data_IF_813667524340
#
_entry.id   IF_813667524340
#
_cell.length_a   1.000
_cell.length_b   1.000
_cell.length_c   1.000
_cell.angle_alpha   90.00
_cell.angle_beta   90.00
_cell.angle_gamma   90.00
#
_symmetry.space_group_name_H-M   'P 1'
#
loop_
_entity.id
_entity.type
_entity.pdbx_description
1 polymer ?
#
# COMPACT_ATOMS: atom_id res chain seq x y z
N UNK A 1 3.16 -18.75 2.10
CA UNK A 1 2.99 -18.05 0.88
C UNK A 1 4.19 -17.65 0.41
N UNK A 2 4.38 -17.28 -1.02
CA UNK A 2 5.90 -16.85 -1.61
C UNK A 2 6.26 -15.03 -1.70
N UNK A 3 6.98 -14.69 -1.67
CA UNK A 3 7.44 -13.20 -1.89
C UNK A 3 6.98 -12.84 -3.30
N UNK A 4 6.57 -12.09 -3.27
CA UNK A 4 6.41 -11.12 -4.42
C UNK A 4 8.19 -10.72 -4.82
N UNK A 5 7.86 -10.77 -6.26
CA UNK A 5 9.52 -10.43 -7.07
C UNK A 5 8.87 -9.91 -8.14
N UNK A 6 9.25 -8.70 -8.63
CA UNK A 6 9.47 -8.28 -9.71
C UNK A 6 10.04 -9.07 -11.05
N UNK A 7 9.64 -8.50 -12.29
CA UNK A 7 10.84 -9.59 -13.64
C UNK A 7 11.90 -9.42 -13.38
N UNK A 8 12.75 -8.08 -12.89
CA UNK A 8 13.79 -8.36 -12.47
C UNK A 8 14.40 -8.54 -11.39
N UNK A 9 13.66 -9.77 -10.66
CA UNK A 9 14.16 -10.88 -9.36
C UNK A 9 14.21 -9.70 -7.88
N UNK A 10 13.38 -8.38 -8.26
CA UNK A 10 13.63 -8.19 -6.58
C UNK A 10 12.49 -7.55 -6.36
N UNK A 11 12.47 -7.83 -4.99
CA UNK A 11 11.47 -8.41 -3.97
C UNK A 11 10.52 -6.98 -2.98
N UNK A 12 9.40 -7.02 -3.77
CA UNK A 12 8.40 -6.09 -2.86
C UNK A 12 8.63 -5.76 -1.61
N UNK A 13 8.65 -4.72 -1.04
CA UNK A 13 8.91 -4.40 0.60
C UNK A 13 7.86 -3.13 0.89
N UNK A 14 7.59 -2.82 2.14
CA UNK A 14 6.93 -1.93 2.60
C UNK A 14 8.48 -1.05 2.34
N UNK A 15 8.14 0.57 2.17
CA UNK A 15 8.91 1.19 2.12
C UNK A 15 8.93 2.53 2.91
N UNK A 16 7.53 2.57 3.39
CA UNK A 16 6.99 3.51 4.70
C UNK A 16 5.79 3.35 5.11
N UNK A 17 5.68 3.21 6.19
CA UNK A 17 4.54 2.66 7.34
C UNK A 17 3.95 3.61 8.24
N UNK A 18 2.71 4.22 8.47
CA UNK A 18 2.65 5.06 9.80
C UNK A 18 0.74 5.26 9.51
N UNK A 19 0.37 5.25 10.91
CA UNK A 19 -0.96 5.75 11.51
C UNK A 19 -1.60 6.83 10.37
N UNK A 20 -2.43 7.03 9.71
CA UNK A 20 -3.48 7.64 9.18
C UNK A 20 -4.76 8.29 9.91
N UNK A 21 -4.72 8.85 11.09
CA UNK A 21 -5.90 9.27 11.82
C UNK A 21 -7.02 9.68 11.11
N UNK A 22 -6.92 10.71 9.97
CA UNK A 22 -8.14 10.72 9.61
C UNK A 22 -8.82 10.13 8.69
N UNK A 23 -8.14 8.82 8.82
CA UNK A 23 -8.69 7.82 7.68
C UNK A 23 -8.77 7.06 8.44
N UNK A 24 -8.48 6.76 10.14
CA UNK A 24 -8.81 5.72 10.98
C UNK A 24 -8.35 4.51 10.43
N UNK A 25 -7.23 4.52 10.31
CA UNK A 25 -6.25 3.36 9.44
C UNK A 25 -4.64 3.44 9.37
N UNK A 26 -3.70 2.47 9.64
CA UNK A 26 -2.81 2.50 9.63
C UNK A 26 -2.29 2.00 8.19
N UNK A 27 -1.37 2.77 7.21
CA UNK A 27 -1.35 2.99 6.32
C UNK A 27 0.25 2.70 5.82
N UNK A 28 0.39 2.26 4.57
CA UNK A 28 1.53 1.23 4.37
C UNK A 28 2.05 1.51 2.82
N UNK A 29 3.20 2.10 2.09
CA UNK A 29 3.18 2.58 1.07
C UNK A 29 4.30 1.01 0.51
N UNK A 30 4.06 0.64 -0.51
CA UNK A 30 5.14 0.06 -1.10
C UNK A 30 4.95 -0.57 -2.77
N UNK A 31 6.20 -1.04 -3.27
CA UNK A 31 5.98 -1.43 -4.84
C UNK A 31 5.52 -2.46 -4.75
N UNK A 32 4.66 -2.79 -6.15
CA UNK A 32 4.03 -3.72 -6.36
C UNK A 32 4.07 -4.04 -7.79
N UNK A 33 3.86 -5.47 -8.28
CA UNK A 33 3.93 -5.79 -9.58
C UNK A 33 3.04 -5.29 -10.11
N UNK A 34 2.37 -5.14 -11.58
CA UNK A 34 1.19 -4.66 -12.11
C UNK A 34 -0.20 -5.53 -11.86
N UNK A 35 0.39 -6.66 -11.56
CA UNK A 35 -1.00 -8.07 -11.42
C UNK A 35 -1.34 -7.85 -9.99
N UNK A 36 -0.16 -7.12 -8.98
CA UNK A 36 -0.53 -7.40 -7.64
C UNK A 36 -0.94 -5.93 -7.34
N UNK A 37 -0.31 -4.82 -8.11
CA UNK A 37 -1.15 -3.33 -7.96
C UNK A 37 -2.49 -3.31 -8.42
N UNK A 38 -3.10 -3.87 -8.19
CA UNK A 38 -4.87 -3.80 -7.83
C UNK A 38 -5.87 -3.19 -6.62
N UNK A 39 -6.45 -2.23 -7.22
CA UNK A 39 -7.21 -1.92 -5.83
C UNK A 39 -8.27 -2.61 -4.96
N UNK A 40 -8.26 -2.92 -3.84
CA UNK A 40 -8.99 -4.04 -3.28
C UNK A 40 -8.25 -5.56 -3.49
N UNK A 41 -7.53 -6.06 -3.94
CA UNK A 41 -6.29 -6.96 -3.81
C UNK A 41 -6.04 -6.96 -2.33
N UNK A 42 -5.92 -8.70 -1.85
CA UNK A 42 -6.00 -8.82 -0.62
C UNK A 42 -4.25 -9.27 -0.91
N UNK A 43 -3.72 -8.43 0.08
CA UNK A 43 -1.91 -9.47 0.67
C UNK A 43 -1.51 -9.44 1.63
N UNK A 44 -0.59 -9.83 2.11
CA UNK A 44 0.09 -10.13 3.72
C UNK A 44 1.40 -9.57 3.44
N UNK A 45 1.48 -8.85 4.65
CA UNK A 45 2.71 -8.13 5.03
C UNK A 45 3.53 -8.92 6.57
N UNK A 46 4.77 -9.06 6.28
CA UNK A 46 5.12 -9.61 7.05
C UNK A 46 6.14 -8.68 8.29
N UNK A 47 5.48 -8.33 9.57
CA UNK A 47 6.20 -7.72 10.36
C UNK A 47 6.50 -8.36 11.92
N UNK A 48 7.55 -8.32 12.23
CA UNK A 48 7.84 -9.22 13.74
C UNK A 48 7.73 -10.60 13.26
N UNK A 49 7.93 -11.42 11.96
CA UNK A 49 7.68 -13.22 11.91
C UNK A 49 6.10 -13.42 11.55
N UNK A 50 5.52 -12.51 11.78
CA UNK A 50 4.17 -12.36 12.02
C UNK A 50 3.08 -12.06 10.49
N UNK A 51 2.35 -12.81 9.78
CA UNK A 51 1.52 -12.20 8.81
C UNK A 51 0.21 -10.80 8.53
N UNK A 52 0.27 -10.18 8.35
CA UNK A 52 -0.78 -9.28 8.52
C UNK A 52 -1.47 -9.08 7.28
N UNK A 53 -2.70 -9.20 7.39
CA UNK A 53 -3.69 -9.28 6.10
C UNK A 53 -3.65 -7.41 5.79
N UNK A 54 -3.35 -7.08 4.40
CA UNK A 54 -3.27 -5.65 4.22
C UNK A 54 -4.53 -5.83 2.52
N UNK A 55 -4.91 -4.86 2.60
CA UNK A 55 -5.29 -4.55 1.45
C UNK A 55 -5.20 -3.60 0.67
N UNK A 56 -4.36 -3.38 -0.61
CA UNK A 56 -4.21 -2.36 -1.65
C UNK A 56 -5.16 -1.16 -1.92
N UNK A 57 -5.40 -0.15 -0.84
CA UNK A 57 -6.04 0.58 -0.77
C UNK A 57 -6.26 1.73 -2.24
N UNK A 58 -5.17 2.00 -2.62
CA UNK A 58 -4.88 2.59 -4.18
C UNK A 58 -3.63 2.65 -4.49
N UNK A 59 -3.67 2.51 -6.34
CA UNK A 59 -2.78 2.82 -6.95
C UNK A 59 -2.68 3.76 -8.03
N UNK A 60 -0.88 4.58 -7.60
CA UNK A 60 -0.86 5.84 -8.52
C UNK A 60 -0.54 6.91 -8.09
N UNK A 61 -0.70 8.04 -8.64
CA UNK A 61 -0.50 9.41 -7.76
C UNK A 61 -1.82 10.18 -6.80
N UNK A 62 -3.16 9.99 -6.62
CA UNK A 62 -4.13 10.31 -6.52
C UNK A 62 -3.92 9.86 -4.33
N UNK A 63 -4.75 10.74 -3.94
CA UNK A 63 -4.43 10.94 -2.39
C UNK A 63 -5.62 9.74 -1.56
N UNK A 64 -5.33 9.00 -0.33
CA UNK A 64 -6.02 8.41 -0.28
C UNK A 64 -7.10 9.38 0.54
N UNK A 65 -6.55 10.52 1.34
CA UNK A 65 -7.33 11.56 1.90
C UNK A 65 -7.26 12.91 1.06
N UNK A 66 -8.90 13.33 0.88
CA UNK A 66 -8.78 14.42 -0.03
C UNK A 66 -8.95 13.89 -1.41
N UNK A 67 -9.33 13.05 -1.95
CA UNK A 67 -9.14 12.88 -3.12
C UNK A 67 -9.65 13.45 -4.37
N UNK A 68 -10.36 15.19 -4.00
CA UNK A 68 -10.37 16.13 -4.98
C UNK A 68 -9.95 17.19 -4.98
N UNK A 69 -8.85 16.95 -3.62
CA UNK A 69 -7.94 18.37 -3.59
C UNK A 69 -9.23 19.70 -3.22
N UNK A 70 -9.89 19.21 -2.55
CA UNK A 70 -10.82 20.40 -2.28
C UNK A 70 -10.28 21.29 -1.51
N UNK A 71 -9.05 20.71 -0.40
CA UNK A 71 -8.65 21.36 0.93
C UNK A 71 -7.48 22.54 0.69
N UNK A 72 -6.62 22.05 -0.40
CA UNK A 72 -5.35 22.84 -0.43
C UNK A 72 -5.55 24.20 -1.99
N UNK A 73 -7.22 24.63 -2.19
CA UNK A 73 -7.19 24.94 -2.60
C UNK A 73 -7.37 27.00 -2.24
N UNK A 74 -6.43 27.40 -1.86
CA UNK A 74 -6.51 28.88 -1.26
C UNK A 74 -5.31 29.31 -1.87
#
# INVERSE_FOLDING_TARGET
GERIVDAKGRVSRVTTAGAAPSLGKYLMLAYLTPEHAVEGNELRVMYMNELFPVRVARVGSQPLFDPTDARMKS
#
